data_IF_151127978074
#
_entry.id   IF_151127978074
#
_cell.length_a   1.000
_cell.length_b   1.000
_cell.length_c   1.000
_cell.angle_alpha   90.00
_cell.angle_beta   90.00
_cell.angle_gamma   90.00
#
_symmetry.space_group_name_H-M   'P 1'
#
loop_
_entity.id
_entity.type
_entity.pdbx_description
1 polymer ?
#
# COMPACT_ATOMS: atom_id res chain seq x y z
N UNK A 1 -8.69 -0.02 -20.28
CA UNK A 1 -8.20 -1.32 -20.08
C UNK A 1 -8.41 -1.74 -21.68
N UNK A 2 -9.96 -2.22 -21.74
CA UNK A 2 -9.76 -2.83 -22.97
C UNK A 2 -9.51 -2.50 -24.42
N UNK A 3 -9.51 -1.52 -24.95
CA UNK A 3 -8.65 -0.65 -25.86
C UNK A 3 -7.38 -0.84 -25.93
N UNK A 4 -7.04 -0.63 -24.52
CA UNK A 4 -5.85 -1.52 -24.79
C UNK A 4 -4.89 -2.97 -25.05
N UNK A 5 -5.76 -3.35 -24.38
CA UNK A 5 -5.83 -5.16 -24.93
C UNK A 5 -6.32 -5.75 -26.36
N UNK A 6 -6.84 -5.10 -26.65
CA UNK A 6 -7.58 -5.25 -28.05
C UNK A 6 -6.25 -4.56 -28.86
N UNK A 7 -5.53 -3.44 -28.54
CA UNK A 7 -4.86 -3.08 -29.37
C UNK A 7 -3.43 -3.82 -29.18
N UNK A 8 -3.01 -4.33 -27.87
CA UNK A 8 -1.66 -5.29 -28.08
C UNK A 8 -1.65 -6.51 -28.95
N UNK A 9 -3.43 -7.12 -28.27
CA UNK A 9 -3.89 -8.51 -30.08
C UNK A 9 -3.60 -7.88 -31.09
N UNK A 10 -3.81 -6.60 -31.33
CA UNK A 10 -4.32 -6.14 -33.03
C UNK A 10 -2.93 -5.89 -33.67
N UNK A 11 -1.67 -5.11 -32.76
CA UNK A 11 -0.05 -5.38 -32.99
C UNK A 11 0.16 -6.87 -33.02
N UNK A 12 -0.10 -7.79 -32.04
CA UNK A 12 0.65 -8.80 -31.77
C UNK A 12 0.01 -9.46 -32.98
N UNK A 13 -1.07 -9.78 -33.20
CA UNK A 13 -1.57 -10.47 -34.57
C UNK A 13 -1.04 -9.59 -36.15
N UNK A 14 -0.75 -8.50 -36.20
CA UNK A 14 -0.47 -7.73 -37.17
C UNK A 14 0.52 -8.41 -37.39
N UNK A 15 1.82 -8.21 -36.36
CA UNK A 15 3.20 -8.72 -36.22
C UNK A 15 3.20 -10.13 -37.28
N UNK A 16 2.75 -11.04 -36.30
CA UNK A 16 2.35 -12.54 -36.70
C UNK A 16 2.10 -12.64 -38.10
N UNK A 17 0.81 -11.73 -38.51
CA UNK A 17 0.45 -12.21 -40.09
C UNK A 17 1.06 -11.15 -40.79
N UNK A 18 2.32 -10.74 -40.62
CA UNK A 18 3.18 -10.46 -41.57
C UNK A 18 4.44 -11.19 -41.47
N UNK A 19 4.95 -11.77 -40.64
CA UNK A 19 6.21 -13.29 -40.64
C UNK A 19 5.33 -14.25 -41.53
N UNK A 20 4.12 -14.56 -41.12
CA UNK A 20 3.32 -15.79 -41.88
C UNK A 20 1.80 -15.84 -42.61
N UNK A 21 2.53 -15.65 -43.97
CA UNK A 21 1.26 -15.60 -44.72
C UNK A 21 0.23 -16.80 -44.52
N UNK A 22 0.06 -17.74 -44.43
CA UNK A 22 -0.69 -19.15 -44.36
C UNK A 22 -1.67 -18.58 -43.25
N UNK A 23 -0.94 -17.46 -42.46
CA UNK A 23 -1.86 -17.03 -41.03
C UNK A 23 -3.62 -16.89 -41.20
N UNK A 24 -3.66 -15.67 -42.46
CA UNK A 24 -4.81 -15.45 -43.05
C UNK A 24 -6.17 -16.71 -43.49
N UNK A 25 -5.31 -17.58 -43.57
CA UNK A 25 -6.86 -18.65 -44.07
C UNK A 25 -6.87 -19.40 -43.18
N UNK A 26 -7.01 -19.34 -41.68
CA UNK A 26 -6.97 -20.25 -40.60
C UNK A 26 -7.33 -19.17 -39.59
N UNK A 27 -8.07 -18.34 -39.71
CA UNK A 27 -8.31 -16.83 -38.19
C UNK A 27 -8.24 -17.50 -37.01
N UNK A 28 -9.29 -18.46 -36.92
CA UNK A 28 -9.91 -19.26 -35.57
C UNK A 28 -9.06 -20.45 -35.01
N UNK A 29 -8.15 -21.09 -36.20
CA UNK A 29 -7.59 -22.51 -35.95
C UNK A 29 -6.17 -22.27 -35.53
N UNK A 30 -5.28 -20.65 -35.27
CA UNK A 30 -4.08 -20.20 -35.15
C UNK A 30 -3.51 -20.29 -33.67
N UNK A 31 -2.36 -20.57 -33.34
CA UNK A 31 -1.46 -20.83 -32.48
C UNK A 31 -1.63 -19.76 -31.36
N UNK A 32 -1.96 -18.43 -32.20
CA UNK A 32 -2.03 -17.17 -31.50
C UNK A 32 -3.10 -17.26 -30.52
N UNK A 33 -4.17 -17.34 -31.44
CA UNK A 33 -5.87 -17.64 -30.84
C UNK A 33 -5.90 -19.05 -29.32
N UNK A 34 -5.29 -19.87 -30.14
CA UNK A 34 -5.50 -20.83 -28.99
C UNK A 34 -4.59 -20.90 -27.93
N UNK A 35 -3.28 -19.94 -27.75
CA UNK A 35 -2.43 -19.65 -26.61
C UNK A 35 -3.51 -18.43 -25.92
N UNK A 36 -3.99 -17.34 -26.55
CA UNK A 36 -4.78 -16.42 -25.71
C UNK A 36 -6.08 -17.02 -25.16
N UNK A 37 -7.17 -18.13 -25.48
CA UNK A 37 -7.56 -18.93 -24.67
C UNK A 37 -6.92 -19.40 -24.04
N UNK A 38 -5.96 -20.26 -24.06
CA UNK A 38 -5.58 -21.20 -23.04
C UNK A 38 -4.81 -20.39 -22.19
N UNK A 39 -4.49 -19.02 -22.68
CA UNK A 39 -3.59 -17.93 -21.01
C UNK A 39 -5.02 -17.55 -20.26
N UNK A 40 -6.23 -17.30 -21.04
CA UNK A 40 -7.08 -16.67 -20.43
C UNK A 40 -7.57 -17.97 -19.57
N UNK A 41 -8.01 -18.69 -19.92
CA UNK A 41 -8.60 -20.01 -18.90
C UNK A 41 -7.57 -20.29 -18.01
N UNK A 42 -6.17 -19.98 -17.89
CA UNK A 42 -5.15 -20.36 -16.78
C UNK A 42 -5.27 -19.34 -16.11
N UNK A 43 -5.82 -17.89 -16.57
CA UNK A 43 -5.69 -16.79 -15.54
C UNK A 43 -7.37 -17.20 -14.56
N UNK A 44 -8.32 -17.47 -15.39
CA UNK A 44 -9.69 -17.67 -14.89
C UNK A 44 -9.66 -18.68 -13.67
N UNK A 45 -9.05 -19.98 -14.04
CA UNK A 45 -8.70 -20.72 -13.27
C UNK A 45 -7.45 -21.19 -11.97
N UNK A 46 -7.04 -19.71 -11.46
CA UNK A 46 -6.28 -20.02 -10.78
C UNK A 46 -6.55 -19.20 -9.13
N UNK A 47 -6.21 -20.03 -8.67
CA UNK A 47 -7.31 -20.14 -7.54
C UNK A 47 -6.27 -19.09 -6.10
N UNK A 48 -5.35 -18.35 -7.27
CA UNK A 48 -3.99 -17.56 -6.38
C UNK A 48 -4.98 -16.39 -6.42
N UNK A 49 -5.57 -15.93 -7.81
CA UNK A 49 -6.34 -14.66 -7.84
C UNK A 49 -7.86 -14.72 -7.38
N UNK A 50 -8.16 -15.37 -6.96
CA UNK A 50 -9.37 -15.39 -5.93
C UNK A 50 -8.91 -14.66 -4.42
N UNK A 51 -7.80 -15.04 -3.99
CA UNK A 51 -7.26 -14.25 -3.11
C UNK A 51 -7.58 -12.12 -2.77
N UNK A 52 -7.40 -12.15 -4.30
CA UNK A 52 -7.51 -10.46 -4.52
C UNK A 52 -8.84 -10.05 -3.92
N UNK A 53 -9.87 -10.42 -4.45
CA UNK A 53 -11.36 -9.83 -4.06
C UNK A 53 -11.48 -10.18 -2.76
N UNK A 54 -11.07 -10.93 -2.18
CA UNK A 54 -11.21 -11.45 -0.33
C UNK A 54 -10.10 -10.72 -0.17
N UNK A 55 -9.08 -10.17 -0.09
CA UNK A 55 -8.32 -8.72 0.19
C UNK A 55 -8.79 -7.80 0.46
N UNK A 56 -9.25 -7.49 -1.00
CA UNK A 56 -9.99 -5.91 -1.06
C UNK A 56 -11.35 -5.97 -0.49
N UNK A 57 -12.10 -6.92 0.08
CA UNK A 57 -13.17 -7.04 0.87
C UNK A 57 -12.87 -7.09 2.73
N UNK A 58 -11.59 -7.79 2.51
CA UNK A 58 -11.40 -7.38 4.31
C UNK A 58 -10.90 -5.94 4.45
N UNK A 59 -9.53 -5.50 3.17
CA UNK A 59 -9.39 -4.05 3.55
C UNK A 59 -10.71 -2.91 3.42
N UNK A 60 -11.40 -3.33 3.13
CA UNK A 60 -12.67 -2.42 3.09
C UNK A 60 -13.41 -2.19 4.71
N UNK A 61 -13.10 -3.78 5.09
CA UNK A 61 -14.35 -3.35 6.54
C UNK A 61 -13.44 -3.41 7.53
N UNK A 62 -12.07 -3.25 7.31
CA UNK A 62 -10.57 -2.88 8.20
C UNK A 62 -10.91 -0.99 8.23
N UNK A 63 -11.28 -0.59 7.21
CA UNK A 63 -11.22 0.62 6.71
C UNK A 63 -12.35 1.22 7.19
N UNK A 64 -13.44 0.82 7.32
CA UNK A 64 -15.30 0.87 8.04
C UNK A 64 -14.98 0.61 9.22
N UNK A 65 -14.26 -0.10 10.00
CA UNK A 65 -14.12 -0.39 11.45
C UNK A 65 -13.55 0.69 12.41
N UNK A 66 -13.06 1.98 11.37
CA UNK A 66 -12.68 3.16 12.30
C UNK A 66 -10.94 2.82 13.11
N UNK A 67 -10.37 1.42 13.19
CA UNK A 67 -9.74 1.01 13.72
C UNK A 67 -8.42 2.03 13.95
N UNK A 68 -8.11 2.55 12.14
CA UNK A 68 -7.06 3.57 11.93
C UNK A 68 -6.81 4.57 12.17
N UNK A 69 -8.33 5.27 12.91
CA UNK A 69 -7.96 6.71 13.64
C UNK A 69 -7.65 6.28 15.08
N UNK A 70 -8.52 5.54 15.74
CA UNK A 70 -7.51 5.23 17.36
C UNK A 70 -6.22 4.65 17.18
N UNK A 71 -5.61 3.73 16.52
CA UNK A 71 -4.23 3.51 16.39
C UNK A 71 -3.64 5.20 15.83
N UNK A 72 -4.00 5.79 14.95
CA UNK A 72 -2.83 6.86 14.66
C UNK A 72 -3.01 7.79 15.90
N UNK A 73 -4.05 7.75 16.83
CA UNK A 73 -3.95 8.49 18.03
C UNK A 73 -3.36 7.90 19.01
N UNK A 74 -3.39 6.76 19.19
CA UNK A 74 -2.73 6.06 20.32
C UNK A 74 -1.14 5.85 20.03
N UNK A 75 -0.93 5.62 18.30
CA UNK A 75 1.03 5.97 18.31
C UNK A 75 1.18 7.18 18.31
N UNK A 76 0.60 8.50 18.06
CA UNK A 76 0.76 9.66 18.30
C UNK A 76 1.29 9.87 19.83
N UNK A 77 -0.17 9.39 20.51
CA UNK A 77 0.76 9.73 21.74
C UNK A 77 1.77 8.93 22.32
N UNK A 78 1.84 7.88 22.07
CA UNK A 78 3.14 7.41 22.61
C UNK A 78 4.35 7.64 22.04
N UNK A 79 4.38 8.44 20.68
CA UNK A 79 5.85 9.16 20.31
C UNK A 79 5.68 10.26 20.68
N UNK A 80 5.28 10.91 21.41
CA UNK A 80 5.12 12.55 21.80
C UNK A 80 6.26 13.14 22.26
N UNK A 81 7.28 12.08 22.53
CA UNK A 81 8.94 12.40 22.78
C UNK A 81 9.35 12.95 21.79
N UNK A 82 8.97 12.27 20.61
CA UNK A 82 10.03 12.14 19.20
C UNK A 82 9.91 13.42 18.54
N UNK A 83 10.93 13.96 17.90
CA UNK A 83 10.79 15.00 17.08
C UNK A 83 9.88 14.40 15.93
N UNK A 84 9.44 15.33 15.29
CA UNK A 84 8.45 14.95 14.16
C UNK A 84 7.20 13.55 14.54
N UNK A 85 6.70 13.58 15.68
CA UNK A 85 6.24 12.74 16.39
C UNK A 85 4.64 12.30 15.88
N UNK A 86 3.89 13.33 15.06
CA UNK A 86 2.49 13.29 13.70
C UNK A 86 3.22 12.62 13.05
N UNK A 87 4.50 12.74 12.21
CA UNK A 87 5.07 12.22 11.29
C UNK A 87 5.22 10.62 11.39
N UNK A 88 5.80 10.37 12.58
CA UNK A 88 6.41 9.03 12.99
C UNK A 88 5.06 7.88 13.11
N UNK A 89 4.00 8.82 14.06
CA UNK A 89 2.85 8.68 14.29
C UNK A 89 2.03 7.70 13.09
N UNK A 90 1.97 8.76 11.96
CA UNK A 90 1.20 8.83 10.80
C UNK A 90 2.31 7.34 9.83
N UNK A 91 3.57 7.20 9.38
CA UNK A 91 4.49 6.34 9.21
C UNK A 91 4.37 5.11 9.69
N UNK A 92 4.00 4.96 11.32
CA UNK A 92 4.23 3.60 12.02
C UNK A 92 2.96 2.94 11.59
N UNK A 93 1.60 3.42 11.51
CA UNK A 93 0.09 3.11 11.40
C UNK A 93 -0.12 3.39 9.45
N UNK A 94 0.51 3.84 8.87
CA UNK A 94 0.11 3.46 7.18
C UNK A 94 1.09 1.99 7.13
N UNK A 95 2.18 1.90 7.90
CA UNK A 95 3.09 0.88 8.11
C UNK A 95 2.40 -0.62 8.22
N UNK A 96 1.44 -0.54 9.63
CA UNK A 96 0.40 -1.36 10.14
C UNK A 96 -0.92 -1.49 9.10
N UNK A 97 -1.59 -0.47 8.79
CA UNK A 97 -2.56 -0.53 8.03
C UNK A 97 -2.43 -0.73 6.03
N UNK A 98 -1.00 -0.42 6.17
CA UNK A 98 -0.30 -1.24 4.48
C UNK A 98 -0.67 -2.88 4.89
N UNK A 99 -0.56 -3.38 5.94
CA UNK A 99 -0.50 -5.00 5.82
C UNK A 99 -1.76 -5.27 6.02
N UNK A 100 -2.67 -4.61 6.70
CA UNK A 100 -4.30 -5.23 6.18
C UNK A 100 -4.88 -4.56 4.88
N UNK A 101 -4.57 -3.96 4.92
CA UNK A 101 -5.72 -3.57 3.52
C UNK A 101 -4.50 -4.01 2.37
N UNK A 102 -3.46 -3.90 1.91
CA UNK A 102 -2.60 -3.93 0.75
C UNK A 102 -2.56 -3.00 -0.29
N UNK A 103 -3.46 -1.94 -0.11
CA UNK A 103 -3.74 -0.82 -1.22
C UNK A 103 -3.58 0.52 -1.05
N UNK A 104 -2.79 1.16 -1.88
CA UNK A 104 -2.14 2.60 -1.71
C UNK A 104 -2.98 3.58 -1.23
N UNK A 105 -4.36 3.57 -2.21
CA UNK A 105 -5.37 4.46 -2.39
C UNK A 105 -6.15 4.45 -1.27
N UNK A 106 -6.41 3.59 -0.31
CA UNK A 106 -7.16 3.59 0.81
C UNK A 106 -6.21 3.82 2.24
N UNK A 107 -4.93 3.26 1.85
CA UNK A 107 -4.18 3.93 2.74
C UNK A 107 -3.69 5.89 2.98
N UNK A 108 -3.67 6.10 1.96
CA UNK A 108 -3.04 7.25 1.44
C UNK A 108 -4.55 8.08 1.92
N UNK A 109 -5.73 8.26 1.44
CA UNK A 109 -6.89 8.54 1.50
C UNK A 109 -7.35 8.68 2.92
N UNK A 110 -7.45 7.55 3.50
CA UNK A 110 -7.68 7.69 4.81
C UNK A 110 -6.58 8.55 5.65
N UNK A 111 -5.20 8.47 5.72
CA UNK A 111 -4.33 9.15 6.15
C UNK A 111 -4.37 10.63 5.95
N UNK A 112 -4.50 10.67 4.98
CA UNK A 112 -5.01 12.08 3.91
C UNK A 112 -5.79 13.12 4.88
N UNK A 113 -7.25 12.08 4.94
CA UNK A 113 -8.40 12.55 5.97
C UNK A 113 -8.12 12.38 7.22
N UNK A 114 -7.34 12.47 7.85
CA UNK A 114 -7.01 11.61 9.73
C UNK A 114 -5.74 12.89 9.82
N UNK A 115 -4.28 12.47 9.50
CA UNK A 115 -3.34 12.92 10.08
C UNK A 115 -3.18 14.09 9.08
N UNK A 116 -3.51 14.28 7.90
CA UNK A 116 -2.85 15.72 7.25
C UNK A 116 -3.62 16.64 8.26
N UNK A 117 -5.00 17.22 8.33
CA UNK A 117 -5.64 18.14 9.09
C UNK A 117 -4.87 18.64 10.37
N UNK A 118 -3.76 17.50 10.90
CA UNK A 118 -3.76 17.34 12.27
C UNK A 118 -1.96 17.67 12.19
N UNK A 119 -1.47 17.53 11.37
CA UNK A 119 -0.40 17.58 11.07
C UNK A 119 0.12 19.37 10.79
N UNK A 120 -1.32 19.69 9.89
CA UNK A 120 -1.28 21.23 9.46
C UNK A 120 -1.11 21.95 10.68
N UNK A 121 -2.62 21.66 11.79
CA UNK A 121 -3.63 22.36 12.82
C UNK A 121 -1.82 22.12 13.74
N UNK A 122 -0.94 21.58 13.61
CA UNK A 122 0.36 21.23 14.56
C UNK A 122 1.62 22.18 14.15
N UNK A 123 1.15 22.58 12.99
CA UNK A 123 2.33 23.52 12.25
C UNK A 123 3.25 23.06 11.42
N UNK A 124 3.09 21.91 10.95
CA UNK A 124 3.83 20.78 10.27
C UNK A 124 4.09 21.61 8.58
N UNK A 125 4.78 21.68 7.83
CA UNK A 125 5.15 21.84 6.40
C UNK A 125 4.44 21.48 5.45
N UNK A 126 3.15 21.91 5.00
CA UNK A 126 2.43 21.00 4.16
C UNK A 126 2.93 20.02 3.21
N UNK A 127 4.27 20.80 2.55
CA UNK A 127 5.21 20.18 1.66
C UNK A 127 5.49 18.68 2.29
N UNK A 128 6.29 18.75 3.86
CA UNK A 128 6.50 17.35 4.34
C UNK A 128 5.28 16.36 4.69
N UNK A 129 4.23 16.89 5.69
CA UNK A 129 2.78 16.60 5.59
C UNK A 129 2.95 15.66 4.77
N UNK A 130 2.52 16.38 3.32
CA UNK A 130 2.24 14.89 2.31
C UNK A 130 2.96 14.18 1.97
N UNK A 131 4.11 15.01 1.77
CA UNK A 131 5.02 13.52 1.45
C UNK A 131 5.04 12.55 2.64
N UNK A 132 5.42 12.99 3.83
CA UNK A 132 4.95 11.34 4.72
C UNK A 132 3.81 10.80 4.75
N UNK A 133 3.05 11.38 4.06
CA UNK A 133 1.21 10.73 4.08
C UNK A 133 1.76 9.45 2.95
N UNK A 134 2.16 9.98 1.49
CA UNK A 134 2.09 9.31 0.31
C UNK A 134 3.22 8.34 0.30
N UNK A 135 4.31 8.74 1.21
CA UNK A 135 5.79 7.63 1.49
C UNK A 135 4.85 6.43 2.40
N UNK A 136 4.17 6.96 3.06
CA UNK A 136 3.77 5.88 4.01
C UNK A 136 2.45 5.07 3.14
N UNK A 137 1.79 5.69 2.40
CA UNK A 137 0.67 4.39 1.56
C UNK A 137 1.81 4.19 0.63
N UNK A 138 2.99 4.33 -0.08
CA UNK A 138 3.34 3.41 -0.75
C UNK A 138 4.06 2.25 -0.32
N UNK A 139 4.20 1.79 1.48
CA UNK A 139 4.32 0.96 2.08
C UNK A 139 3.49 0.03 1.62
N UNK A 140 1.83 0.20 1.38
CA UNK A 140 0.99 -1.01 0.71
C UNK A 140 1.22 -1.80 0.07
N UNK A 141 2.29 -1.43 -1.37
CA UNK A 141 2.58 -2.43 -1.91
C UNK A 141 3.44 -3.46 -2.10
N UNK A 142 4.34 -2.85 -0.68
CA UNK A 142 5.64 -3.43 -0.39
C UNK A 142 5.74 -4.32 0.86
N UNK A 143 4.29 -4.38 1.55
CA UNK A 143 4.67 -4.96 2.50
C UNK A 143 3.55 -5.95 2.53
N UNK A 144 3.91 -7.22 3.18
CA UNK A 144 2.81 -8.15 2.90
C UNK A 144 1.93 -7.98 4.52
N UNK A 145 0.13 -8.31 3.75
CA UNK A 145 0.00 -9.08 2.32
C UNK A 145 -0.47 -7.71 1.32
N UNK A 146 0.38 -7.90 0.32
CA UNK A 146 0.00 -6.35 -1.10
C UNK A 146 -0.82 -7.72 -2.39
N UNK A 147 -1.67 -6.94 -2.22
CA UNK A 147 -2.58 -7.86 -3.86
C UNK A 147 -1.36 -6.95 -5.01
N UNK A 148 -0.37 -6.00 -5.19
CA UNK A 148 0.71 -6.87 -6.24
C UNK A 148 1.44 -7.39 -6.11
N UNK A 149 1.77 -8.37 -5.20
CA UNK A 149 2.42 -9.14 -4.95
C UNK A 149 1.78 -10.73 -5.76
N UNK A 150 0.27 -10.47 -5.23
CA UNK A 150 -0.32 -11.64 -5.44
C UNK A 150 -0.29 -11.57 -6.98
N UNK A 151 -0.75 -10.81 -7.48
CA UNK A 151 -0.91 -10.55 -9.00
C UNK A 151 0.35 -10.78 -9.77
N UNK A 152 1.40 -10.30 -9.17
CA UNK A 152 3.48 -10.88 -9.75
C UNK A 152 3.38 -12.42 -9.43
N UNK A 153 2.97 -12.84 -8.29
CA UNK A 153 3.09 -14.41 -8.58
C UNK A 153 2.46 -14.91 -9.28
N UNK A 154 1.39 -14.70 -10.37
CA UNK A 154 0.71 -15.36 -10.80
C UNK A 154 1.39 -15.57 -12.41
N UNK A 155 1.85 -13.65 -12.51
CA UNK A 155 2.41 -13.70 -13.88
C UNK A 155 3.75 -14.35 -13.74
N UNK A 156 4.77 -14.22 -12.53
CA UNK A 156 5.96 -14.56 -12.84
C UNK A 156 5.84 -16.08 -12.43
N UNK A 157 4.92 -17.24 -12.31
CA UNK A 157 4.65 -18.32 -11.65
C UNK A 157 5.72 -18.69 -10.74
N UNK A 158 5.79 -17.93 -9.36
CA UNK A 158 6.08 -17.89 -8.35
C UNK A 158 5.25 -18.24 -7.00
N UNK A 159 5.50 -18.42 -6.04
CA UNK A 159 4.49 -18.77 -4.90
C UNK A 159 4.92 -17.78 -4.46
N UNK A 160 3.36 -17.25 -3.88
CA UNK A 160 3.04 -16.18 -3.45
C UNK A 160 3.64 -15.79 -2.32
N UNK A 161 3.60 -16.98 -1.08
CA UNK A 161 4.11 -17.19 -0.06
C UNK A 161 5.98 -16.78 0.34
N UNK A 162 6.36 -17.55 -0.98
CA UNK A 162 7.92 -17.14 -0.70
C UNK A 162 8.24 -15.59 -1.62
N UNK A 163 7.47 -14.80 -2.44
CA UNK A 163 7.20 -13.53 -2.64
C UNK A 163 7.62 -12.80 -1.10
N UNK A 164 6.33 -12.85 -0.74
CA UNK A 164 5.79 -12.31 1.02
C UNK A 164 7.34 -12.16 1.74
N UNK A 165 7.30 -13.54 2.29
CA UNK A 165 8.33 -13.83 2.94
C UNK A 165 9.77 -12.70 2.59
N UNK A 166 10.18 -13.02 1.44
CA UNK A 166 10.99 -12.14 0.52
C UNK A 166 10.95 -10.46 1.11
N UNK A 167 9.69 -10.17 0.62
CA UNK A 167 8.96 -8.71 0.45
C UNK A 167 9.62 -8.41 2.11
N UNK A 168 8.89 -9.17 3.54
CA UNK A 168 8.99 -8.53 4.80
C UNK A 168 10.36 -7.69 4.78
N UNK A 169 11.46 -8.35 4.54
CA UNK A 169 12.71 -7.64 5.09
C UNK A 169 12.86 -6.34 4.24
N UNK A 170 13.10 -5.54 2.88
CA UNK A 170 13.01 -4.58 2.52
C UNK A 170 11.78 -4.03 2.77
N UNK A 171 10.72 -4.14 3.33
CA UNK A 171 9.31 -3.55 3.22
C UNK A 171 9.78 -2.97 4.78
N UNK A 172 9.84 -3.74 5.73
CA UNK A 172 10.40 -3.14 7.29
C UNK A 172 11.40 -1.90 6.91
N UNK A 173 12.57 -2.36 6.17
CA UNK A 173 13.50 -1.57 5.81
C UNK A 173 13.28 -0.19 5.23
N UNK A 174 12.39 -0.43 4.46
CA UNK A 174 11.82 0.93 3.64
C UNK A 174 11.08 1.75 4.90
N UNK A 175 10.45 1.44 5.52
CA UNK A 175 9.72 1.50 6.60
C UNK A 175 10.50 2.25 7.82
N UNK A 176 11.38 1.85 7.76
CA UNK A 176 12.66 2.32 9.49
C UNK A 176 13.06 3.44 8.43
N UNK A 177 13.87 3.46 6.89
CA UNK A 177 14.32 4.40 6.71
C UNK A 177 13.44 5.57 6.45
N UNK A 178 12.01 5.60 6.23
CA UNK A 178 11.13 6.64 6.42
C UNK A 178 11.22 7.90 7.72
N UNK A 179 10.76 6.30 8.75
CA UNK A 179 10.58 7.13 9.87
C UNK A 179 12.20 7.77 10.11
N UNK A 180 13.15 7.29 10.14
CA UNK A 180 14.45 7.81 9.95
C UNK A 180 15.14 9.01 9.41
N UNK A 181 14.38 8.92 8.48
CA UNK A 181 14.41 10.52 7.28
C UNK A 181 13.54 11.63 8.17
N UNK A 182 12.23 10.86 8.30
CA UNK A 182 11.27 12.08 9.10
C UNK A 182 11.86 12.59 10.22
N UNK A 183 12.41 11.99 11.46
CA UNK A 183 13.41 12.28 12.26
C UNK A 183 14.23 13.21 12.41
N UNK A 184 15.00 12.26 11.38
CA UNK A 184 16.59 13.43 10.99
C UNK A 184 16.29 14.95 10.54
N UNK A 185 15.05 14.66 9.55
CA UNK A 185 14.50 16.15 8.90
C UNK A 185 14.23 17.26 9.74
N UNK A 186 13.23 16.73 10.61
CA UNK A 186 12.65 17.22 11.96
C UNK A 186 13.64 18.29 13.10
N UNK A 187 14.75 17.32 12.81
CA UNK A 187 16.30 17.72 14.01
C UNK A 187 16.84 18.38 13.26
N UNK A 188 16.99 18.30 12.39
CA UNK A 188 17.94 19.29 11.48
C UNK A 188 16.87 20.50 11.33
N UNK A 189 15.48 20.55 10.94
CA UNK A 189 15.19 21.83 11.00
C UNK A 189 13.59 21.88 11.48
N UNK A 190 13.69 22.33 12.82
CA UNK A 190 12.82 21.90 13.98
C UNK A 190 11.32 23.08 13.51
N UNK A 191 11.78 23.83 12.68
CA UNK A 191 10.57 24.41 11.70
C UNK A 191 9.67 23.70 11.22
N UNK A 192 9.80 22.78 10.59
CA UNK A 192 9.22 21.50 9.38
C UNK A 192 8.36 20.91 10.07
N UNK A 193 8.49 20.81 11.71
CA UNK A 193 7.87 19.67 11.70
C UNK A 193 7.74 20.04 13.98
N UNK A 194 7.08 21.19 13.97
CA UNK A 194 7.04 21.61 15.50
C UNK A 194 6.62 20.73 16.30
N UNK A 195 7.08 20.36 17.57
CA UNK A 195 6.52 19.71 18.59
C UNK A 195 4.80 20.34 19.42
N UNK A 196 4.01 18.56 19.23
CA UNK A 196 3.27 19.59 19.81
C UNK A 196 3.00 19.92 21.22
N UNK A 197 2.26 20.99 21.70
CA UNK A 197 2.07 21.72 22.60
C UNK A 197 1.91 20.48 23.68
N UNK A 198 2.27 20.86 24.58
CA UNK A 198 2.15 19.65 25.83
C UNK A 198 0.94 19.81 26.52
N UNK A 199 0.07 20.61 25.99
CA UNK A 199 -1.31 20.48 26.96
C UNK A 199 -2.25 19.47 26.67
N UNK A 200 -1.89 18.86 25.59
CA UNK A 200 -2.80 18.00 24.82
C UNK A 200 -2.51 16.26 25.13
N UNK A 201 -1.45 16.06 26.31
CA UNK A 201 -0.54 15.42 26.81
C UNK A 201 -1.51 14.72 28.16
N UNK A 202 -2.53 13.44 27.68
CA UNK A 202 -3.35 12.71 28.66
C UNK A 202 -2.14 11.90 29.74
N UNK A 203 -2.18 11.58 30.92
CA UNK A 203 -1.83 10.98 31.99
C UNK A 203 -1.17 9.51 31.32
N UNK A 204 0.17 8.75 31.98
CA UNK A 204 0.90 7.85 31.03
C UNK A 204 -0.07 7.00 31.29
N UNK A 205 -1.07 6.56 32.34
CA UNK A 205 -2.01 5.26 33.01
C UNK A 205 -3.17 5.70 31.49
N UNK A 206 -3.54 6.42 31.01
CA UNK A 206 -4.45 6.85 29.96
C UNK A 206 -4.02 6.33 28.92
N UNK A 207 -2.67 6.86 28.52
CA UNK A 207 -1.93 6.59 27.14
C UNK A 207 -1.79 4.89 27.24
N UNK A 208 -1.58 3.69 28.59
CA UNK A 208 -1.41 2.25 28.64
C UNK A 208 -2.73 1.59 28.08
N UNK A 209 -3.91 2.61 28.53
CA UNK A 209 -5.23 1.79 28.73
C UNK A 209 -5.59 2.36 27.22
N UNK A 210 -5.56 3.25 26.24
CA UNK A 210 -6.20 3.63 25.26
C UNK A 210 -5.54 3.06 24.12
N UNK A 211 -3.69 2.21 23.87
CA UNK A 211 -3.48 1.74 23.45
C UNK A 211 -3.83 0.47 23.80
N UNK A 212 -3.84 0.17 25.00
CA UNK A 212 -4.45 -1.72 24.81
C UNK A 212 -5.95 -1.62 24.37
N UNK A 213 -6.81 -0.84 24.95
CA UNK A 213 -8.31 -0.76 24.17
C UNK A 213 -8.15 -0.72 22.65
N UNK A 214 -6.84 -0.07 22.24
CA UNK A 214 -7.28 -0.24 20.59
C UNK A 214 -6.61 -1.30 19.86
N UNK A 215 -6.23 -2.29 20.86
CA UNK A 215 -5.53 -3.31 20.20
C UNK A 215 -6.40 -4.48 20.75
N UNK A 216 -7.35 -4.59 21.38
CA UNK A 216 -8.39 -5.33 22.07
C UNK A 216 -9.86 -5.01 20.78
#
# INVERSE_FOLDING_TARGET
PIAFTLMAMGIGFGYYAYYDPVLMDHLFDNRIFSLFVKNTYTVMDNNVLTAVPLFLFMGYLVERAGIVAKLFFAIRLAAHRLPASMAVAALITCTLFSTATGIIGAVVTLMGLLAWPAMVKAGYDKKFASGIICSGGCLGILIPPSIMLIVYSVIAQLSPLRLFAAAIFPGLMLAGLYIAYAVTRAWLNPSIAPRPPAEDIPPRAEILKEVLVSFV
#
